data_IF_791763897708
#
_entry.id   IF_791763897708
#
_cell.length_a   1.000
_cell.length_b   1.000
_cell.length_c   1.000
_cell.angle_alpha   90.00
_cell.angle_beta   90.00
_cell.angle_gamma   90.00
#
_symmetry.space_group_name_H-M   'P 1'
#
loop_
_entity.id
_entity.type
_entity.pdbx_description
1 polymer ?
#
# COMPACT_ATOMS: atom_id res chain seq x y z
N UNK A 1 -5.62 17.30 -10.17
CA UNK A 1 -5.18 16.39 -9.60
C UNK A 1 -3.75 17.49 -8.40
N UNK A 2 -4.12 16.85 -7.23
CA UNK A 2 -3.18 17.77 -6.33
C UNK A 2 -2.32 16.56 -5.66
N UNK A 3 -0.74 16.81 -5.42
CA UNK A 3 0.32 15.59 -4.86
C UNK A 3 -0.77 15.19 -3.72
N UNK A 4 -0.39 13.79 -3.60
CA UNK A 4 -0.90 13.03 -2.12
C UNK A 4 -2.47 13.89 -1.89
N UNK A 5 -3.24 13.97 -2.79
CA UNK A 5 -4.67 14.34 -2.41
C UNK A 5 -5.26 13.70 -2.94
N UNK A 6 -6.68 13.28 -2.45
CA UNK A 6 -7.93 12.19 -3.23
C UNK A 6 -7.49 10.76 -3.02
N UNK A 7 -8.43 9.93 -3.52
CA UNK A 7 -8.43 8.27 -3.81
C UNK A 7 -7.21 7.79 -4.30
N UNK A 8 -7.09 6.58 -4.15
CA UNK A 8 -6.19 5.72 -4.94
C UNK A 8 -6.66 6.03 -6.59
N UNK A 9 -5.78 6.30 -7.48
CA UNK A 9 -6.37 6.43 -8.84
C UNK A 9 -6.72 4.85 -9.54
N UNK A 10 -7.91 5.05 -10.54
CA UNK A 10 -8.04 4.27 -11.45
C UNK A 10 -6.82 3.27 -11.81
N UNK A 11 -7.13 2.01 -12.13
CA UNK A 11 -6.43 0.94 -12.64
C UNK A 11 -5.88 -0.15 -11.86
N UNK A 12 -5.38 -1.19 -12.26
CA UNK A 12 -4.60 -2.15 -11.65
C UNK A 12 -3.33 -2.03 -10.85
N UNK A 13 -3.50 -2.48 -9.79
CA UNK A 13 -2.12 -2.42 -8.97
C UNK A 13 -1.81 -4.23 -8.38
N UNK A 14 -0.48 -4.14 -8.55
CA UNK A 14 -0.10 -5.61 -8.31
C UNK A 14 0.07 -5.20 -6.64
N UNK A 15 -0.22 -6.49 -5.98
CA UNK A 15 -0.09 -6.82 -4.51
C UNK A 15 1.47 -7.27 -4.07
N UNK A 16 2.30 -6.27 -3.92
CA UNK A 16 3.92 -7.07 -3.24
C UNK A 16 3.76 -6.56 -2.02
N UNK A 17 5.14 -7.25 -1.76
CA UNK A 17 5.78 -7.17 -0.05
C UNK A 17 5.75 -5.55 0.19
N UNK A 18 5.95 -4.81 1.03
CA UNK A 18 6.29 -3.72 1.37
C UNK A 18 7.71 -3.32 1.27
N UNK A 19 8.06 -2.09 0.31
CA UNK A 19 9.35 -1.89 0.50
C UNK A 19 9.91 -1.65 1.87
N UNK A 20 10.01 -2.11 2.95
CA UNK A 20 10.51 -1.73 4.33
C UNK A 20 12.47 -1.89 3.51
N UNK A 21 13.22 -0.66 3.17
CA UNK A 21 14.33 0.09 3.03
C UNK A 21 15.56 -1.17 3.78
N UNK A 22 17.08 -0.78 3.68
CA UNK A 22 18.05 -1.77 3.85
C UNK A 22 17.92 -1.73 5.50
N UNK A 23 18.48 -2.78 6.55
CA UNK A 23 18.53 -3.22 7.62
C UNK A 23 18.66 -1.86 8.50
N UNK A 24 19.10 -0.64 8.60
CA UNK A 24 19.13 0.26 9.29
C UNK A 24 17.27 1.21 9.43
N UNK A 25 16.60 0.99 8.04
CA UNK A 25 15.44 1.45 7.95
C UNK A 25 14.58 0.46 8.84
N UNK A 26 14.56 -1.07 8.98
CA UNK A 26 13.70 -1.99 9.43
C UNK A 26 13.86 -1.58 11.37
N UNK A 27 15.51 -1.56 11.26
CA UNK A 27 16.08 -0.83 12.78
C UNK A 27 14.57 0.26 13.46
N UNK A 28 15.18 1.72 12.30
CA UNK A 28 14.39 2.41 12.84
C UNK A 28 12.51 2.92 12.67
N UNK A 29 11.87 1.71 11.42
CA UNK A 29 10.91 1.73 11.88
C UNK A 29 10.41 0.59 12.81
N UNK A 30 11.29 -0.52 13.15
CA UNK A 30 10.45 -0.96 14.42
C UNK A 30 10.61 -0.29 15.38
N UNK A 31 11.79 0.65 15.97
CA UNK A 31 12.19 1.75 16.79
C UNK A 31 10.50 2.84 16.95
N UNK A 32 10.73 3.05 15.77
CA UNK A 32 9.12 4.08 15.65
C UNK A 32 8.30 3.91 15.52
N UNK A 33 7.71 2.63 15.54
CA UNK A 33 6.42 1.63 15.70
C UNK A 33 6.43 0.95 17.54
N UNK A 34 7.55 1.05 17.75
CA UNK A 34 7.16 1.10 19.24
C UNK A 34 6.75 2.48 20.26
N UNK A 35 7.81 3.12 19.72
CA UNK A 35 7.11 4.50 20.67
C UNK A 35 5.97 4.49 19.88
N UNK A 36 4.89 4.96 18.35
CA UNK A 36 4.00 4.51 18.55
C UNK A 36 3.06 3.87 19.22
N UNK A 37 2.70 2.82 19.41
CA UNK A 37 2.65 1.84 20.23
C UNK A 37 2.24 2.43 22.07
N UNK A 38 3.11 3.59 22.30
CA UNK A 38 2.73 3.83 23.22
C UNK A 38 2.00 4.95 23.62
N UNK A 39 1.40 5.35 22.66
CA UNK A 39 0.55 6.69 21.99
C UNK A 39 -0.84 6.53 21.59
N UNK A 40 -0.86 5.17 21.09
CA UNK A 40 -2.38 4.55 20.55
C UNK A 40 -2.33 3.30 20.16
N UNK A 41 -3.15 2.92 19.47
CA UNK A 41 -3.23 1.25 19.21
C UNK A 41 -1.74 1.09 17.86
N UNK A 42 -1.08 0.07 18.36
CA UNK A 42 -0.38 -0.03 17.61
C UNK A 42 -0.14 -0.76 16.26
N UNK A 43 0.69 0.18 15.18
CA UNK A 43 0.30 -0.06 13.79
C UNK A 43 1.15 -0.29 13.44
N UNK A 44 1.65 -2.02 13.21
CA UNK A 44 3.03 -2.60 12.68
C UNK A 44 2.60 -2.33 11.08
N UNK A 45 3.81 -1.58 10.52
CA UNK A 45 3.73 -1.20 9.40
C UNK A 45 4.78 -2.19 8.29
N UNK A 46 5.01 -3.68 9.60
CA UNK A 46 5.88 -4.62 8.44
C UNK A 46 4.23 -5.45 8.02
N UNK A 47 3.65 -5.31 8.64
CA UNK A 47 2.57 -6.68 8.29
C UNK A 47 1.78 -5.77 6.85
N UNK A 48 1.74 -4.42 6.45
CA UNK A 48 1.37 -3.69 5.25
C UNK A 48 1.86 -4.41 3.99
N UNK A 49 1.19 -4.06 2.54
CA UNK A 49 1.58 -4.31 1.46
C UNK A 49 1.81 -3.39 0.90
N UNK A 50 2.51 -2.78 -0.11
CA UNK A 50 2.75 -1.89 -1.42
C UNK A 50 1.83 -2.16 -2.65
N UNK A 51 1.18 -1.33 -3.45
CA UNK A 51 0.90 -1.03 -4.49
C UNK A 51 0.90 -0.82 -5.65
N UNK A 52 1.93 -1.65 -6.19
CA UNK A 52 2.59 -0.84 -7.46
C UNK A 52 1.35 -0.94 -8.93
N UNK A 53 1.37 0.37 -9.41
CA UNK A 53 -0.01 0.40 -10.83
C UNK A 53 1.09 -0.16 -11.71
N UNK A 54 0.08 -0.94 -12.37
CA UNK A 54 0.05 -1.64 -13.74
C UNK A 54 0.51 -0.57 -15.04
N UNK A 55 1.59 0.13 -14.56
CA UNK A 55 1.41 1.28 -15.61
C UNK A 55 2.74 0.88 -16.39
N UNK A 56 3.27 -0.49 -16.43
CA UNK A 56 4.63 -0.13 -17.32
C UNK A 56 6.16 -0.25 -16.39
N UNK A 57 5.95 0.93 -15.48
CA UNK A 57 7.37 0.70 -14.77
C UNK A 57 6.98 0.29 -13.33
N UNK A 58 6.42 -0.56 -13.10
CA UNK A 58 5.83 -1.30 -12.16
C UNK A 58 7.16 -1.02 -10.49
N UNK A 59 6.65 0.39 -10.18
CA UNK A 59 7.18 0.79 -8.63
C UNK A 59 5.91 1.26 -7.94
N UNK A 60 6.84 1.54 -6.78
CA UNK A 60 6.34 2.58 -5.87
C UNK A 60 5.56 4.35 -6.26
N UNK A 61 5.72 4.68 -7.49
CA UNK A 61 5.10 5.78 -7.30
C UNK A 61 4.56 5.60 -9.12
N UNK A 62 4.02 6.88 -9.42
CA UNK A 62 2.57 6.75 -10.87
C UNK A 62 2.71 8.36 -10.81
N UNK A 63 2.84 8.29 -11.73
CA UNK A 63 2.06 9.72 -12.30
C UNK A 63 1.22 9.94 -13.22
N UNK A 64 0.17 10.76 -12.68
CA UNK A 64 -1.50 11.13 -13.31
C UNK A 64 -1.38 12.90 -13.69
N UNK A 65 -1.74 12.71 -15.01
CA UNK A 65 -1.93 13.88 -15.54
C UNK A 65 -0.79 15.36 -15.00
N UNK A 66 0.54 14.66 -15.02
CA UNK A 66 1.92 15.36 -14.57
C UNK A 66 2.28 15.58 -13.16
N UNK A 67 1.19 14.52 -12.53
CA UNK A 67 1.28 14.57 -10.80
C UNK A 67 2.34 13.39 -9.96
N UNK A 68 2.66 13.14 -9.71
CA UNK A 68 3.59 12.44 -8.66
C UNK A 68 2.85 11.80 -8.14
N UNK A 69 2.44 10.98 -8.11
CA UNK A 69 1.99 10.18 -6.69
C UNK A 69 2.16 8.43 -6.28
N UNK A 70 2.21 7.66 -5.13
CA UNK A 70 2.74 6.48 -4.75
C UNK A 70 2.84 6.43 -3.87
N UNK A 71 3.46 5.41 -2.62
CA UNK A 71 3.78 4.93 -1.60
C UNK A 71 2.04 4.74 -1.17
N UNK A 72 1.63 3.60 -2.04
CA UNK A 72 0.25 3.32 -1.93
C UNK A 72 0.20 1.76 -0.93
N UNK A 73 -0.61 1.58 -0.13
CA UNK A 73 -0.29 0.55 0.80
C UNK A 73 -2.02 -0.03 0.73
N UNK A 74 -1.83 -1.35 0.89
CA UNK A 74 -3.24 -2.25 1.25
C UNK A 74 -2.75 -2.28 3.12
N UNK A 75 -3.63 -1.89 3.56
CA UNK A 75 -3.35 -1.74 5.29
C UNK A 75 -4.60 -2.09 6.35
N UNK A 76 -4.50 -2.53 7.68
CA UNK A 76 -5.60 -2.08 8.29
C UNK A 76 -5.78 -0.20 8.90
N UNK A 77 -7.24 -0.17 9.10
CA UNK A 77 -7.00 1.03 9.69
C UNK A 77 -6.38 1.72 10.98
N UNK A 78 -5.57 2.06 11.44
CA UNK A 78 -4.11 2.90 12.43
C UNK A 78 -3.44 3.99 12.09
N UNK A 79 -3.55 5.13 13.20
CA UNK A 79 -2.29 5.93 13.30
C UNK A 79 -3.57 6.70 13.10
N UNK A 80 -2.67 8.40 12.18
CA UNK A 80 -3.54 9.27 12.06
C UNK A 80 -4.45 9.66 10.91
N UNK A 81 -4.64 8.60 10.28
CA UNK A 81 -5.94 7.97 9.65
C UNK A 81 -5.43 9.10 8.34
N UNK A 82 -5.03 9.91 7.87
CA UNK A 82 -3.93 10.17 6.69
C UNK A 82 -4.09 8.98 5.23
N UNK A 83 -4.91 9.51 3.98
CA UNK A 83 -4.90 8.66 3.76
C UNK A 83 -4.46 9.58 2.04
N UNK A 84 -3.13 9.03 1.49
CA UNK A 84 -2.77 9.73 -0.01
C UNK A 84 -3.25 8.93 -0.69
N UNK A 85 -4.56 8.16 -0.65
CA UNK A 85 -4.84 7.20 -1.99
C UNK A 85 -4.41 5.83 -1.36
N UNK A 86 -4.16 4.99 0.22
CA UNK A 86 -4.36 4.01 0.22
C UNK A 86 -5.46 2.96 0.50
N UNK A 87 -5.73 1.68 0.54
CA UNK A 87 -6.59 0.91 0.28
C UNK A 87 -6.66 0.50 1.92
N UNK A 88 -7.61 1.34 2.85
CA UNK A 88 -7.58 0.77 4.22
C UNK A 88 -8.76 -0.24 4.58
N UNK A 89 -8.50 -1.30 5.26
CA UNK A 89 -9.54 -2.06 6.03
C UNK A 89 -10.12 -1.51 7.24
N UNK A 90 -11.17 -0.86 7.68
CA UNK A 90 -11.58 -0.80 8.66
C UNK A 90 -11.59 -1.96 9.97
N UNK A 91 -11.63 -2.98 9.80
CA UNK A 91 -11.19 -4.48 10.45
C UNK A 91 -10.14 -5.00 10.52
N UNK A 92 -9.50 -4.83 11.67
CA UNK A 92 -7.45 -5.58 11.62
C UNK A 92 -7.48 -6.62 11.75
N UNK A 93 -8.91 -7.09 12.12
CA UNK A 93 -9.36 -8.60 11.45
C UNK A 93 -9.73 -9.38 10.12
N UNK A 94 -10.16 -8.54 9.47
CA UNK A 94 -10.79 -8.94 8.25
C UNK A 94 -9.35 -8.08 7.25
N UNK A 95 -8.38 -7.36 7.70
CA UNK A 95 -7.48 -7.34 7.46
C UNK A 95 -6.07 -8.54 7.42
N UNK A 96 -6.14 -8.99 8.45
CA UNK A 96 -5.22 -10.12 8.92
C UNK A 96 -5.97 -11.47 8.07
N UNK A 97 -7.41 -11.75 7.41
CA UNK A 97 -7.87 -12.73 7.09
C UNK A 97 -7.41 -12.37 5.75
N UNK A 98 -7.05 -11.40 5.04
CA UNK A 98 -6.99 -10.86 3.56
C UNK A 98 -5.23 -10.94 4.11
N UNK A 99 -4.82 -10.77 4.59
CA UNK A 99 -3.44 -10.82 4.61
C UNK A 99 -2.86 -12.01 4.45
N UNK A 100 -3.20 -13.10 5.18
CA UNK A 100 -3.01 -14.83 5.71
C UNK A 100 -3.27 -15.48 4.45
N UNK A 101 -4.97 -14.74 3.57
CA UNK A 101 -5.21 -15.60 2.09
C UNK A 101 -3.67 -15.13 1.40
N UNK A 102 -3.39 -13.36 1.02
CA UNK A 102 -2.58 -13.61 -0.06
C UNK A 102 -1.05 -14.28 0.57
N UNK A 103 -0.85 -14.34 1.93
CA UNK A 103 0.63 -15.01 2.43
C UNK A 103 0.73 -16.52 1.74
N UNK A 104 -0.23 -16.88 1.72
CA UNK A 104 -0.65 -18.55 1.09
C UNK A 104 -0.69 -18.86 -0.11
N UNK A 105 -1.21 -17.63 -0.80
CA UNK A 105 -0.67 -17.15 -2.09
C UNK A 105 0.53 -17.79 -3.02
N UNK A 106 0.97 -18.78 -4.16
CA UNK A 106 2.10 -18.57 -4.80
C UNK A 106 2.32 -17.39 -5.46
N UNK A 107 3.33 -16.73 -5.36
CA UNK A 107 3.54 -15.43 -6.03
C UNK A 107 3.91 -15.59 -7.83
N UNK A 108 3.75 -14.18 -8.48
CA UNK A 108 3.41 -14.20 -9.67
C UNK A 108 3.98 -13.02 -10.33
N UNK A 109 4.79 -12.88 -11.16
CA UNK A 109 5.81 -12.04 -11.97
C UNK A 109 4.89 -11.01 -12.10
N UNK A 110 4.95 -9.80 -11.53
CA UNK A 110 4.38 -8.35 -11.70
C UNK A 110 4.71 -7.61 -12.88
N UNK A 111 4.52 -8.12 -14.59
CA UNK A 111 5.28 -7.68 -15.19
C UNK A 111 6.68 -7.13 -15.59
N UNK A 112 7.40 -6.71 -14.65
CA UNK A 112 8.81 -6.34 -14.43
C UNK A 112 9.63 -7.39 -13.61
N UNK A 113 10.66 -7.82 -14.12
CA UNK A 113 11.87 -8.71 -14.08
C UNK A 113 12.20 -7.80 -11.70
N UNK A 114 12.07 -9.49 -11.31
CA UNK A 114 12.35 -9.14 -9.98
C UNK A 114 11.41 -8.68 -9.43
N UNK A 115 10.22 -8.33 -9.45
CA UNK A 115 9.32 -8.24 -9.03
C UNK A 115 8.25 -8.82 -9.12
N UNK A 116 7.77 -9.98 -7.60
CA UNK A 116 6.47 -11.08 -7.66
C UNK A 116 5.55 -10.34 -6.60
N UNK A 117 4.56 -10.92 -7.27
CA UNK A 117 2.94 -10.31 -6.35
C UNK A 117 2.33 -11.71 -5.89
N UNK A 118 1.46 -11.05 -4.97
CA UNK A 118 1.00 -11.89 -4.09
C UNK A 118 -0.50 -11.95 -5.03
N UNK A 119 -1.04 -11.28 -5.80
CA UNK A 119 -2.10 -10.96 -6.90
C UNK A 119 -2.31 -9.14 -7.28
N UNK A 120 -2.99 -9.02 -7.61
CA UNK A 120 -3.43 -7.87 -8.27
C UNK A 120 -4.84 -7.42 -7.59
N UNK A 121 -5.22 -5.87 -7.70
CA UNK A 121 -6.68 -5.31 -7.13
C UNK A 121 -6.87 -4.26 -8.59
N UNK A 122 -7.67 -4.39 -9.04
CA UNK A 122 -8.62 -3.38 -10.15
C UNK A 122 -9.09 -2.38 -9.20
N UNK A 123 -8.58 -0.79 -9.30
CA UNK A 123 -9.63 0.14 -9.08
C UNK A 123 -10.10 0.51 -9.91
N UNK A 124 -11.76 0.67 -9.96
CA UNK A 124 -13.17 1.11 -10.73
C UNK A 124 -13.39 2.81 -10.28
N UNK A 125 -13.22 3.52 -10.92
CA UNK A 125 -13.87 4.66 -10.61
C UNK A 125 -15.38 5.03 -11.48
N UNK A 126 -16.24 5.69 -10.74
CA UNK A 126 -17.40 6.06 -11.43
C UNK A 126 -17.68 7.36 -11.21
N UNK A 127 -17.05 8.38 -12.39
CA UNK A 127 -16.80 9.16 -12.41
C UNK A 127 -15.92 10.23 -11.77
N UNK A 128 -15.55 11.11 -13.02
CA UNK A 128 -14.15 11.42 -12.14
C UNK A 128 -13.74 13.03 -11.37
N UNK A 129 -14.98 12.97 -10.61
CA UNK A 129 -14.95 14.51 -10.08
C UNK A 129 -15.48 13.99 -8.37
N UNK A 130 -14.84 14.12 -7.17
CA UNK A 130 -14.55 14.61 -6.15
C UNK A 130 -15.03 16.24 -6.04
N UNK A 131 -16.35 16.24 -5.52
CA UNK A 131 -16.57 17.62 -5.19
C UNK A 131 -15.73 18.80 -4.68
#
# INVERSE_FOLDING_TARGET
MIPSNGPIPAGKYWIVDRPTGGFGSRAWASIKDTVNSAIGSPVDHGEWFALYRDDGLIDDYTWINGVKRGNFRLHPAGGQGVSLGCITLPSRVDFLRIRSALLRTGKIAAGKPGINAYGSIEVVTYGNTCP
#
